data_IF_143673935882
#
_entry.id   IF_143673935882
#
_cell.length_a   1.000
_cell.length_b   1.000
_cell.length_c   1.000
_cell.angle_alpha   90.00
_cell.angle_beta   90.00
_cell.angle_gamma   90.00
#
_symmetry.space_group_name_H-M   'P 1'
#
loop_
_entity.id
_entity.type
_entity.pdbx_description
1 polymer ?
#
# COMPACT_ATOMS: atom_id res chain seq x y z
N UNK A 1 4.11 -20.41 9.15
CA UNK A 1 5.01 -20.66 7.79
C UNK A 1 5.65 -21.91 7.62
N UNK A 2 5.24 -22.84 8.51
CA UNK A 2 5.94 -24.47 8.96
C UNK A 2 5.14 -25.00 7.90
N UNK A 3 3.95 -24.90 7.49
CA UNK A 3 3.30 -26.14 6.57
C UNK A 3 3.33 -25.67 5.04
N UNK A 4 3.80 -24.49 4.78
CA UNK A 4 3.72 -24.17 3.31
C UNK A 4 4.73 -22.54 3.30
N UNK A 5 6.03 -23.30 3.59
CA UNK A 5 7.59 -21.90 3.81
C UNK A 5 7.52 -21.62 2.05
N UNK A 6 7.46 -22.40 1.28
CA UNK A 6 7.52 -21.29 -0.34
C UNK A 6 6.42 -20.54 -0.96
N UNK A 7 4.62 -20.74 -0.04
CA UNK A 7 4.30 -20.35 -0.32
C UNK A 7 3.30 -18.95 0.08
N UNK A 8 4.26 -18.61 1.86
CA UNK A 8 3.54 -18.11 2.15
C UNK A 8 4.46 -16.91 3.33
N UNK A 9 4.73 -15.64 3.21
CA UNK A 9 5.34 -15.47 3.83
C UNK A 9 4.27 -13.92 4.62
N UNK A 10 5.07 -14.01 6.14
CA UNK A 10 4.24 -12.95 6.75
C UNK A 10 5.30 -11.86 7.39
N UNK A 11 4.57 -10.90 7.41
CA UNK A 11 5.07 -9.61 8.13
C UNK A 11 3.99 -9.12 9.29
N UNK A 12 5.18 -8.99 10.63
CA UNK A 12 4.81 -8.70 11.92
C UNK A 12 3.77 -7.43 12.06
N UNK A 13 3.03 -7.49 12.50
CA UNK A 13 2.07 -6.99 13.10
C UNK A 13 2.02 -5.56 14.57
N UNK A 14 1.89 -4.64 15.09
CA UNK A 14 1.98 -3.35 16.23
C UNK A 14 0.76 -3.15 16.50
N UNK A 15 0.56 -3.52 17.67
CA UNK A 15 -0.50 -2.54 17.98
C UNK A 15 -0.16 -1.43 18.75
N UNK A 16 -0.68 -0.17 18.19
CA UNK A 16 -0.36 1.12 18.33
C UNK A 16 -1.05 1.73 19.20
N UNK A 17 -2.68 1.03 19.73
CA UNK A 17 -3.00 1.64 21.07
C UNK A 17 -2.16 2.10 22.10
N UNK A 18 -2.32 2.77 22.97
CA UNK A 18 -1.95 3.03 24.18
C UNK A 18 -0.29 3.41 23.88
N UNK A 19 0.22 4.19 22.44
CA UNK A 19 1.28 4.31 22.36
C UNK A 19 1.84 6.01 23.20
N UNK A 20 2.51 5.31 23.88
CA UNK A 20 3.62 6.73 24.09
C UNK A 20 3.60 6.38 26.35
N UNK A 21 2.91 5.25 26.56
CA UNK A 21 3.07 4.49 27.94
C UNK A 21 4.26 4.69 28.26
N UNK A 22 5.00 4.32 29.04
CA UNK A 22 6.05 4.50 29.74
C UNK A 22 6.75 2.59 29.47
N UNK A 23 7.65 2.50 28.72
CA UNK A 23 8.46 1.64 28.74
C UNK A 23 7.52 0.91 27.23
N UNK A 24 6.94 1.68 26.94
CA UNK A 24 5.74 0.99 25.43
C UNK A 24 6.51 0.77 24.21
N UNK A 25 7.84 2.28 24.02
CA UNK A 25 8.24 1.74 23.06
C UNK A 25 9.30 0.78 22.68
N UNK A 26 10.03 0.69 24.14
CA UNK A 26 11.10 -0.47 24.26
C UNK A 26 10.43 -1.98 23.94
N UNK A 27 9.60 -2.22 24.46
CA UNK A 27 8.80 -2.99 24.65
C UNK A 27 8.56 -3.52 22.92
N UNK A 28 8.12 -2.54 22.26
CA UNK A 28 7.36 -2.71 20.93
C UNK A 28 8.76 -3.19 20.05
N UNK A 29 9.14 -2.47 20.08
CA UNK A 29 10.79 -2.58 19.52
C UNK A 29 11.21 -3.89 19.69
N UNK A 30 11.82 -4.19 21.15
CA UNK A 30 12.28 -5.93 21.06
C UNK A 30 11.37 -6.98 20.52
N UNK A 31 9.90 -6.67 20.76
CA UNK A 31 8.80 -7.87 20.14
C UNK A 31 8.82 -7.80 18.56
N UNK A 32 9.22 -7.01 17.77
CA UNK A 32 9.46 -6.22 16.80
C UNK A 32 10.83 -7.56 15.88
N UNK A 33 11.52 -7.42 16.96
CA UNK A 33 12.98 -7.98 16.64
C UNK A 33 12.79 -9.21 16.88
N UNK A 34 12.12 -9.66 18.00
CA UNK A 34 11.43 -11.12 18.40
C UNK A 34 10.80 -11.80 17.00
N UNK A 35 9.88 -10.61 16.39
CA UNK A 35 8.80 -11.38 15.33
C UNK A 35 9.28 -11.66 14.41
N UNK A 36 10.90 -10.91 13.91
CA UNK A 36 11.45 -11.45 12.74
C UNK A 36 12.50 -12.37 13.36
N UNK A 37 13.06 -12.79 13.80
CA UNK A 37 13.58 -14.02 14.52
C UNK A 37 12.99 -15.17 14.30
N UNK A 38 11.92 -14.78 14.54
CA UNK A 38 10.28 -16.26 14.21
C UNK A 38 9.66 -16.43 12.92
N UNK A 39 10.69 -15.13 11.97
CA UNK A 39 10.51 -15.18 10.39
C UNK A 39 9.89 -14.10 9.55
N UNK A 40 9.10 -13.63 10.71
CA UNK A 40 8.16 -12.01 9.69
C UNK A 40 9.67 -11.43 8.86
N UNK A 41 9.10 -11.08 8.09
CA UNK A 41 9.91 -10.45 6.49
C UNK A 41 9.80 -9.44 6.34
N UNK A 42 8.86 -8.64 6.94
CA UNK A 42 8.29 -7.17 7.22
C UNK A 42 7.42 -6.65 7.83
N UNK A 43 6.90 -5.66 8.12
CA UNK A 43 6.06 -4.81 9.04
C UNK A 43 4.72 -4.42 8.49
N UNK A 44 3.84 -5.03 8.86
CA UNK A 44 2.56 -4.43 8.29
C UNK A 44 2.06 -3.26 9.28
N UNK A 45 1.26 -2.05 8.72
CA UNK A 45 0.51 -1.45 8.87
C UNK A 45 -0.29 -1.14 8.71
N UNK A 46 -2.01 -1.34 9.29
CA UNK A 46 -2.62 -1.06 9.29
C UNK A 46 -3.09 0.56 9.28
N UNK A 47 -4.20 1.25 8.54
CA UNK A 47 -4.64 2.44 8.24
C UNK A 47 -5.41 2.96 9.66
N UNK A 48 -5.55 2.02 10.64
CA UNK A 48 -6.22 2.12 12.10
C UNK A 48 -5.02 3.30 12.21
N UNK A 49 -3.69 3.13 12.53
CA UNK A 49 -2.41 4.32 12.27
C UNK A 49 -3.12 5.69 11.71
N UNK A 50 -2.98 6.77 12.30
CA UNK A 50 -3.38 7.89 11.39
C UNK A 50 -4.94 7.71 11.54
N UNK A 51 -5.93 7.01 11.56
CA UNK A 51 -7.64 6.90 11.83
C UNK A 51 -8.03 6.93 13.15
N UNK A 52 -7.81 5.95 13.69
CA UNK A 52 -8.35 5.31 15.01
C UNK A 52 -7.82 4.95 15.77
N UNK A 53 -6.40 4.94 15.89
CA UNK A 53 -5.45 4.26 17.09
C UNK A 53 -5.37 5.54 18.03
N UNK A 54 -5.13 5.44 18.99
CA UNK A 54 -4.97 6.92 20.27
C UNK A 54 -3.91 6.17 21.31
N UNK A 55 -3.17 7.59 21.02
CA UNK A 55 -2.06 7.62 22.71
C UNK A 55 -2.36 6.90 23.92
N UNK A 56 -1.66 6.91 24.49
CA UNK A 56 -1.78 6.95 26.31
C UNK A 56 -2.73 7.92 26.76
N UNK A 57 -3.13 9.23 25.96
CA UNK A 57 -3.65 10.38 26.56
C UNK A 57 -5.31 10.30 25.87
N UNK A 58 -5.20 9.05 25.10
CA UNK A 58 -6.64 9.39 24.44
C UNK A 58 -6.57 9.53 23.24
N UNK A 59 -5.64 10.65 22.73
CA UNK A 59 -5.72 11.75 21.56
C UNK A 59 -5.37 10.58 20.41
N UNK A 60 -5.99 11.22 19.13
CA UNK A 60 -5.60 10.17 17.62
C UNK A 60 -4.31 10.30 17.08
N UNK A 61 -3.46 9.26 17.45
CA UNK A 61 -1.71 8.89 17.34
C UNK A 61 -1.64 9.17 16.01
N UNK A 62 -0.89 10.58 15.52
CA UNK A 62 -0.30 10.69 14.04
C UNK A 62 0.63 9.34 13.81
N UNK A 63 0.70 9.20 12.28
CA UNK A 63 1.80 8.48 11.44
C UNK A 63 3.48 8.66 11.76
N UNK A 64 3.41 10.00 11.43
CA UNK A 64 4.59 10.85 12.14
C UNK A 64 5.14 11.21 13.54
N UNK A 65 3.98 10.72 14.30
CA UNK A 65 4.47 11.05 15.72
C UNK A 65 5.84 10.38 16.15
N UNK A 66 6.70 11.77 16.65
CA UNK A 66 8.04 11.52 16.36
C UNK A 66 8.55 9.89 17.69
N UNK A 67 7.18 9.75 18.48
CA UNK A 67 7.42 8.49 20.17
C UNK A 67 7.08 6.89 18.72
N UNK A 68 7.03 7.18 17.22
CA UNK A 68 6.91 5.31 16.72
C UNK A 68 8.65 5.64 15.52
N UNK A 69 9.24 7.00 15.91
CA UNK A 69 10.45 6.57 15.01
C UNK A 69 11.18 5.51 15.62
N UNK A 70 11.24 5.35 16.71
CA UNK A 70 12.51 3.45 16.74
C UNK A 70 11.94 2.62 15.68
N UNK A 71 10.64 2.15 15.95
CA UNK A 71 10.05 1.01 14.63
C UNK A 71 10.56 1.29 13.61
N UNK A 72 10.73 2.29 12.78
CA UNK A 72 10.59 3.01 11.11
C UNK A 72 12.37 2.32 11.42
N UNK A 73 12.89 3.24 12.31
CA UNK A 73 14.36 2.96 12.39
C UNK A 73 14.93 1.37 12.50
N UNK A 74 13.95 1.00 13.57
CA UNK A 74 14.56 -0.83 13.47
C UNK A 74 14.34 -1.49 12.23
N UNK A 75 13.12 -0.99 11.47
CA UNK A 75 12.76 -2.14 10.11
C UNK A 75 13.99 -1.53 9.35
N UNK A 76 14.30 -0.55 9.02
CA UNK A 76 15.64 -0.20 8.18
C UNK A 76 17.03 -0.98 8.62
N UNK A 77 17.32 -0.95 9.99
CA UNK A 77 18.34 -1.87 10.82
C UNK A 77 18.12 -3.20 10.28
N UNK A 78 16.48 -4.05 10.42
CA UNK A 78 16.23 -5.11 10.20
C UNK A 78 16.07 -5.44 9.02
N UNK A 79 16.54 -4.41 8.01
CA UNK A 79 16.57 -4.65 6.46
C UNK A 79 15.11 -5.20 6.14
N UNK A 80 14.14 -5.08 6.78
CA UNK A 80 12.46 -4.85 6.48
C UNK A 80 11.52 -4.09 5.65
N UNK A 81 11.17 -4.48 5.03
CA UNK A 81 10.33 -3.68 4.45
C UNK A 81 9.12 -3.14 5.51
N UNK A 82 8.69 -2.16 5.31
CA UNK A 82 7.47 -1.47 6.01
C UNK A 82 6.22 -1.33 5.25
N UNK A 83 4.98 -2.89 5.18
CA UNK A 83 3.93 -2.18 4.15
C UNK A 83 2.49 -1.27 4.94
N UNK A 84 2.34 0.02 4.61
CA UNK A 84 1.45 0.78 5.20
C UNK A 84 0.42 1.21 4.65
N UNK A 85 -0.40 0.61 5.03
CA UNK A 85 -1.81 0.99 4.84
C UNK A 85 -2.28 2.83 5.40
N UNK A 86 -2.38 4.16 5.03
CA UNK A 86 -3.05 5.44 5.50
C UNK A 86 -4.09 5.40 4.38
N UNK A 87 -4.79 6.02 5.49
CA UNK A 87 -5.91 6.12 5.12
C UNK A 87 -7.12 5.64 4.42
N UNK A 88 -8.15 5.84 3.37
CA UNK A 88 -8.75 5.60 2.14
C UNK A 88 -9.10 6.44 1.03
N UNK A 89 -9.50 5.79 -0.08
CA UNK A 89 -9.70 7.00 -1.31
C UNK A 89 -10.07 8.23 -0.96
N UNK A 90 -9.45 9.22 -1.74
CA UNK A 90 -9.86 10.50 -1.49
C UNK A 90 -11.08 10.84 -1.48
N UNK A 91 -12.08 10.31 -2.16
CA UNK A 91 -13.25 10.47 -2.85
C UNK A 91 -13.94 10.56 -1.33
N UNK A 92 -13.73 9.56 -0.11
CA UNK A 92 -14.41 9.48 0.62
C UNK A 92 -14.74 10.55 1.69
N UNK A 93 -13.94 11.28 1.45
CA UNK A 93 -13.54 12.87 2.29
C UNK A 93 -14.13 13.83 1.29
N UNK A 94 -14.37 13.59 0.07
CA UNK A 94 -15.43 15.07 -1.28
C UNK A 94 -16.61 14.54 -1.02
N UNK A 95 -17.32 15.63 -0.93
CA UNK A 95 -19.01 15.73 -1.33
C UNK A 95 -19.66 14.35 -1.66
N UNK A 96 -20.87 14.18 -1.02
CA UNK A 96 -21.51 12.95 -1.45
C UNK A 96 -22.15 12.98 -2.46
N UNK A 97 -22.41 13.79 -3.70
CA UNK A 97 -22.99 13.79 -4.39
C UNK A 97 -22.69 13.18 -5.76
N UNK A 98 -23.46 13.27 -6.75
CA UNK A 98 -23.39 12.87 -8.69
C UNK A 98 -22.00 12.75 -8.99
N UNK A 99 -21.18 13.58 -8.43
CA UNK A 99 -19.46 14.10 -8.94
C UNK A 99 -18.30 13.07 -8.34
N UNK A 100 -19.30 12.75 -7.35
CA UNK A 100 -18.29 11.81 -6.49
C UNK A 100 -17.67 10.24 -7.26
N UNK A 101 -16.61 10.01 -7.67
CA UNK A 101 -16.34 8.99 -8.25
C UNK A 101 -16.62 7.63 -7.66
N UNK A 102 -16.55 7.94 -6.48
CA UNK A 102 -16.85 6.56 -5.19
C UNK A 102 -18.12 6.69 -4.37
N UNK A 103 -19.42 7.65 -4.92
CA UNK A 103 -20.60 7.64 -4.59
C UNK A 103 -21.62 6.22 -4.56
N UNK A 104 -21.52 5.45 -5.25
CA UNK A 104 -22.07 3.88 -5.02
C UNK A 104 -21.50 3.47 -3.88
N UNK A 105 -19.98 3.54 -3.67
CA UNK A 105 -19.39 2.79 -2.92
C UNK A 105 -19.84 3.40 -1.32
N UNK A 106 -19.86 4.65 -1.46
CA UNK A 106 -20.26 5.51 -0.13
C UNK A 106 -21.80 4.79 0.45
N UNK A 107 -22.60 4.89 -1.08
CA UNK A 107 -24.16 4.68 -1.00
C UNK A 107 -24.38 3.28 -0.22
N UNK A 108 -23.54 2.24 -0.47
CA UNK A 108 -23.69 0.85 -0.24
C UNK A 108 -22.97 0.61 1.15
N UNK A 109 -21.89 1.22 1.49
CA UNK A 109 -21.06 1.41 2.62
C UNK A 109 -21.01 2.72 3.22
N UNK A 110 -21.43 3.37 3.70
CA UNK A 110 -22.22 4.68 4.36
C UNK A 110 -20.87 4.91 5.39
N UNK A 111 -20.97 4.04 6.04
CA UNK A 111 -19.23 4.49 7.36
C UNK A 111 -18.11 4.50 6.70
N UNK A 112 -17.87 4.12 5.32
CA UNK A 112 -16.74 4.78 5.33
C UNK A 112 -16.31 6.12 4.13
N UNK A 113 -17.25 6.77 4.66
CA UNK A 113 -17.83 8.65 4.27
C UNK A 113 -16.60 9.04 5.62
N UNK A 114 -15.74 9.97 5.04
CA UNK A 114 -14.97 10.85 5.92
C UNK A 114 -15.31 12.51 5.83
N UNK A 115 -15.00 13.12 6.46
CA UNK A 115 -14.98 14.84 6.54
C UNK A 115 -13.45 15.10 7.01
N UNK A 116 -13.40 16.57 6.57
CA UNK A 116 -12.24 17.35 7.50
C UNK A 116 -11.66 16.88 9.25
N UNK A 117 -13.04 16.71 9.68
CA UNK A 117 -12.60 16.75 10.91
C UNK A 117 -12.92 14.95 11.96
N UNK A 118 -13.47 14.15 10.88
CA UNK A 118 -13.80 12.98 10.91
C UNK A 118 -12.63 12.32 10.23
N UNK A 119 -11.02 10.95 10.72
CA UNK A 119 -10.74 12.30 12.17
C UNK A 119 -10.05 13.56 11.83
N UNK A 120 -9.35 13.82 10.71
CA UNK A 120 -8.64 14.72 10.18
C UNK A 120 -8.48 14.76 8.55
N UNK A 121 -8.69 16.10 7.35
CA UNK A 121 -8.64 15.99 6.52
C UNK A 121 -7.18 14.83 6.18
N UNK A 122 -7.70 14.55 4.51
CA UNK A 122 -7.03 13.32 4.17
C UNK A 122 -5.93 13.69 3.63
N UNK A 123 -5.59 15.07 3.77
CA UNK A 123 -3.96 15.54 3.04
C UNK A 123 -3.41 15.86 4.47
N UNK A 124 -4.00 15.46 5.79
CA UNK A 124 -2.72 15.59 6.92
C UNK A 124 -2.76 14.09 7.05
N UNK A 125 -3.38 13.23 6.81
CA UNK A 125 -2.88 11.82 7.01
C UNK A 125 -1.93 11.52 6.17
N UNK A 126 -2.28 11.83 4.74
CA UNK A 126 -1.45 11.55 3.77
C UNK A 126 0.26 12.10 4.14
N UNK A 127 0.14 13.50 4.40
CA UNK A 127 1.63 13.98 4.69
C UNK A 127 2.14 13.53 6.05
N UNK A 128 1.47 13.08 7.14
CA UNK A 128 1.89 12.40 8.30
C UNK A 128 2.61 10.68 7.88
N UNK A 129 2.32 9.93 6.52
CA UNK A 129 2.85 9.10 5.36
C UNK A 129 4.10 9.23 4.84
N UNK A 130 3.97 10.99 4.11
CA UNK A 130 4.85 11.18 3.37
C UNK A 130 6.34 11.81 4.56
N UNK A 131 6.30 12.38 5.60
CA UNK A 131 7.15 12.68 6.78
C UNK A 131 7.61 11.51 7.15
N UNK A 132 7.40 9.94 7.72
CA UNK A 132 7.07 9.05 8.23
C UNK A 132 8.62 8.50 7.21
N UNK A 133 7.76 8.37 5.64
CA UNK A 133 9.10 7.90 5.04
C UNK A 133 10.40 9.18 4.67
N UNK A 134 10.01 10.19 4.72
CA UNK A 134 11.16 11.08 4.51
C UNK A 134 12.33 10.83 5.51
N UNK A 135 11.94 10.96 7.16
CA UNK A 135 12.48 11.05 8.52
C UNK A 135 13.49 9.77 8.30
N UNK A 136 12.91 8.38 7.56
CA UNK A 136 13.86 6.93 7.84
C UNK A 136 14.13 6.49 6.42
N UNK A 137 15.10 7.39 5.48
CA UNK A 137 15.49 7.32 4.22
C UNK A 137 16.23 5.93 4.50
N UNK A 138 16.87 5.18 4.90
CA UNK A 138 17.18 3.78 5.45
C UNK A 138 16.50 2.73 5.40
N UNK A 139 15.19 2.97 5.88
CA UNK A 139 13.85 2.26 6.00
C UNK A 139 12.78 2.17 4.41
N UNK A 140 12.70 0.86 4.13
CA UNK A 140 12.25 0.75 2.57
C UNK A 140 10.89 0.67 2.46
N UNK A 141 10.20 1.04 2.19
CA UNK A 141 8.20 1.13 2.54
C UNK A 141 7.71 0.82 1.09
N UNK A 142 6.32 0.13 1.93
CA UNK A 142 5.68 -0.18 0.66
C UNK A 142 4.22 0.73 0.65
N UNK A 143 4.44 1.52 0.19
CA UNK A 143 2.83 2.42 -0.14
C UNK A 143 1.54 1.26 -0.44
N UNK A 144 0.89 1.18 0.19
CA UNK A 144 -0.40 0.43 -0.24
C UNK A 144 -1.09 1.69 -1.01
N UNK A 145 -1.68 0.41 -2.12
CA UNK A 145 -3.09 1.36 -3.47
C UNK A 145 -2.05 2.35 -3.72
N UNK A 146 -1.15 2.14 -3.62
CA UNK A 146 0.09 3.29 -4.76
C UNK A 146 -0.17 4.76 -3.67
N UNK A 147 -0.54 4.92 -2.81
CA UNK A 147 -0.35 6.02 -1.79
C UNK A 147 -2.17 6.69 -2.10
N UNK A 148 -3.35 6.14 -2.86
CA UNK A 148 -4.41 6.80 -2.94
C UNK A 148 -4.13 7.54 -4.30
N UNK A 149 -2.98 7.57 -4.76
CA UNK A 149 -2.80 8.88 -5.96
C UNK A 149 -3.17 7.50 -7.29
N UNK A 150 -3.37 6.72 -7.63
CA UNK A 150 -3.80 5.93 -8.70
C UNK A 150 -4.67 6.84 -9.54
N UNK A 151 -4.97 7.92 -9.48
CA UNK A 151 -5.83 8.89 -9.91
C UNK A 151 -5.31 10.00 -10.52
N UNK A 152 -3.99 10.17 -9.84
CA UNK A 152 -2.97 11.22 -10.44
C UNK A 152 -1.86 10.78 -10.38
N UNK A 153 -1.26 9.46 -11.10
CA UNK A 153 0.00 9.30 -11.46
C UNK A 153 1.34 10.25 -11.63
N UNK A 154 1.26 11.78 -12.07
CA UNK A 154 1.58 12.94 -12.41
C UNK A 154 2.16 12.91 -10.74
N UNK A 155 1.70 13.30 -9.97
CA UNK A 155 1.39 13.77 -7.97
C UNK A 155 2.59 12.25 -7.95
N UNK A 156 2.17 11.18 -8.05
CA UNK A 156 2.26 9.67 -7.31
C UNK A 156 4.01 9.70 -8.14
N UNK A 157 4.41 9.64 -9.45
CA UNK A 157 5.79 10.46 -10.14
C UNK A 157 6.61 10.98 -9.49
N UNK A 158 6.29 12.14 -8.45
CA UNK A 158 7.06 13.47 -8.23
C UNK A 158 7.49 12.77 -6.94
N UNK A 159 6.04 12.11 -6.30
CA UNK A 159 6.68 11.54 -4.44
C UNK A 159 7.80 10.22 -4.59
N UNK A 160 7.65 9.35 -5.83
CA UNK A 160 8.74 8.20 -6.21
C UNK A 160 10.07 8.79 -6.51
N UNK A 161 9.85 10.00 -7.40
CA UNK A 161 11.79 10.65 -7.30
C UNK A 161 12.03 10.94 -6.13
N UNK A 162 11.15 12.09 -5.53
CA UNK A 162 11.39 12.54 -3.98
C UNK A 162 11.58 12.01 -3.49
N UNK A 163 10.98 10.44 -2.66
CA UNK A 163 11.25 9.66 -1.53
C UNK A 163 12.14 7.93 -2.34
N UNK A 164 13.51 7.85 -2.49
CA UNK A 164 13.78 6.36 -3.12
C UNK A 164 13.52 5.68 -2.47
N UNK A 165 12.78 5.73 -1.16
CA UNK A 165 12.83 4.34 -0.30
C UNK A 165 11.28 4.05 -0.76
N UNK A 166 10.72 4.80 -1.35
CA UNK A 166 9.09 4.63 -1.17
C UNK A 166 8.87 3.03 -2.45
N UNK A 167 7.76 2.31 -2.50
CA UNK A 167 7.66 1.16 -3.80
C UNK A 167 5.60 1.51 -2.85
N UNK A 168 5.64 0.99 -4.25
CA UNK A 168 3.69 0.86 -4.18
C UNK A 168 3.22 -0.06 -4.67
N UNK A 169 1.82 -0.50 -3.54
CA UNK A 169 1.04 -2.03 -4.13
C UNK A 169 -0.15 -1.56 -5.02
N UNK A 170 -0.18 -2.33 -5.92
CA UNK A 170 -1.19 -1.87 -6.72
C UNK A 170 -2.77 -2.70 -6.28
N UNK A 171 -2.93 -2.97 -4.84
CA UNK A 171 -3.55 -3.78 -4.79
C UNK A 171 -5.25 -2.56 -4.68
N UNK A 172 -6.34 -3.40 -4.53
CA UNK A 172 -7.84 -2.46 -4.75
C UNK A 172 -7.22 -1.06 -5.63
N UNK A 173 -6.57 -0.89 -6.55
CA UNK A 173 -6.89 0.40 -7.05
C UNK A 173 -6.19 -0.32 -8.61
N UNK A 174 -6.70 -1.43 -9.10
CA UNK A 174 -6.96 -1.95 -10.33
C UNK A 174 -7.44 -1.24 -11.60
N UNK A 175 -8.89 -0.51 -10.97
CA UNK A 175 -9.67 0.09 -11.76
C UNK A 175 -9.29 1.62 -11.94
N UNK A 176 -8.18 1.97 -11.24
CA UNK A 176 -8.26 3.44 -11.68
C UNK A 176 -6.94 3.54 -12.73
N UNK A 177 -6.16 2.41 -12.88
CA UNK A 177 -5.33 1.98 -13.95
C UNK A 177 -6.10 2.01 -15.53
N UNK A 178 -6.71 0.79 -15.43
CA UNK A 178 -7.53 0.57 -16.41
C UNK A 178 -8.12 1.53 -16.70
N UNK A 179 -8.76 2.50 -16.55
CA UNK A 179 -9.15 3.90 -17.46
C UNK A 179 -8.51 4.87 -17.70
N UNK A 180 -7.17 4.65 -17.90
CA UNK A 180 -5.91 5.65 -18.01
C UNK A 180 -4.64 4.48 -18.60
N UNK A 181 -5.53 3.87 -19.41
CA UNK A 181 -4.28 2.72 -20.40
C UNK A 181 -2.88 3.75 -20.64
N UNK A 182 -3.17 4.20 -21.69
CA UNK A 182 -2.17 5.30 -22.21
C UNK A 182 -0.57 5.70 -21.19
N UNK A 183 -1.44 6.56 -19.72
CA UNK A 183 -0.66 6.87 -19.09
C UNK A 183 -0.04 5.85 -18.03
N UNK A 184 -0.67 5.18 -17.47
CA UNK A 184 -0.90 3.99 -16.79
C UNK A 184 0.53 3.16 -17.43
N UNK A 185 0.51 3.04 -18.72
CA UNK A 185 1.84 2.26 -19.48
C UNK A 185 3.06 2.74 -19.42
N UNK A 186 3.41 4.14 -19.47
CA UNK A 186 4.49 4.81 -19.35
C UNK A 186 4.66 4.73 -17.58
N UNK A 187 3.56 5.40 -17.05
CA UNK A 187 3.93 5.15 -15.21
C UNK A 187 4.76 3.68 -14.98
N UNK A 188 4.56 2.31 -15.65
CA UNK A 188 4.72 1.37 -15.16
C UNK A 188 6.14 1.09 -15.79
N UNK A 189 6.33 1.20 -17.63
CA UNK A 189 7.74 0.80 -17.64
C UNK A 189 8.55 2.46 -16.54
N UNK A 190 8.45 3.63 -16.78
CA UNK A 190 9.73 4.76 -15.60
C UNK A 190 9.45 4.39 -14.47
N UNK A 191 8.29 3.77 -13.88
CA UNK A 191 8.60 3.26 -12.79
C UNK A 191 8.62 1.59 -12.35
N UNK A 192 9.04 0.95 -13.27
CA UNK A 192 8.85 -0.32 -12.99
C UNK A 192 9.62 -1.30 -11.88
N UNK A 193 10.74 -0.72 -11.24
CA UNK A 193 11.67 -1.22 -10.25
C UNK A 193 11.06 -0.91 -8.68
N UNK A 194 10.07 -0.36 -9.18
CA UNK A 194 9.08 0.18 -7.80
C UNK A 194 7.68 -0.13 -7.66
N UNK A 195 7.18 -0.81 -8.43
CA UNK A 195 5.66 -1.03 -8.34
C UNK A 195 5.30 -2.99 -8.10
N UNK A 196 4.62 -3.02 -6.98
CA UNK A 196 4.34 -4.57 -6.70
C UNK A 196 3.16 -4.82 -6.96
N UNK A 197 2.86 -6.08 -7.49
CA UNK A 197 1.65 -6.60 -7.57
C UNK A 197 1.16 -6.94 -6.27
N UNK A 198 -0.15 -6.73 -6.47
CA UNK A 198 -1.22 -7.07 -5.18
C UNK A 198 -2.33 -6.78 -5.09
N UNK A 199 -3.09 -7.30 -4.39
CA UNK A 199 -4.96 -7.91 -4.48
C UNK A 199 -5.75 -7.53 -3.57
N UNK A 200 -5.03 -7.39 -2.20
CA UNK A 200 -5.29 -6.95 -1.04
C UNK A 200 -6.71 -7.93 -0.55
N UNK A 201 -6.58 -9.03 -0.90
CA UNK A 201 -7.33 -9.86 -0.33
C UNK A 201 -7.22 -11.58 -1.03
N UNK A 202 -7.51 -12.41 -0.66
CA UNK A 202 -6.97 -13.80 -1.17
C UNK A 202 -9.34 -14.03 -2.49
N UNK A 203 -9.15 -13.37 -3.26
CA UNK A 203 -10.17 -14.23 -4.39
C UNK A 203 -9.55 -14.58 -5.95
N UNK A 204 -9.73 -15.79 -5.51
CA UNK A 204 -9.19 -16.14 -6.82
C UNK A 204 -9.52 -15.83 -8.22
N UNK A 205 -10.80 -15.52 -8.46
CA UNK A 205 -11.72 -15.45 -9.21
C UNK A 205 -11.62 -13.84 -9.95
N UNK A 206 -10.81 -12.99 -8.75
CA UNK A 206 -10.81 -11.73 -9.50
C UNK A 206 -9.56 -11.34 -10.17
N UNK A 207 -8.29 -12.34 -10.09
CA UNK A 207 -7.21 -12.12 -10.63
C UNK A 207 -6.97 -11.98 -12.00
N UNK A 208 -7.70 -12.78 -12.97
CA UNK A 208 -7.98 -12.62 -14.30
C UNK A 208 -8.04 -11.32 -15.16
N UNK A 209 -8.85 -10.74 -13.83
CA UNK A 209 -9.28 -8.68 -14.33
C UNK A 209 -7.78 -8.02 -14.19
N UNK A 210 -7.19 -8.24 -13.01
CA UNK A 210 -5.62 -7.92 -12.68
C UNK A 210 -4.96 -8.04 -14.14
N UNK A 211 -4.96 -9.72 -14.37
CA UNK A 211 -3.69 -9.94 -15.62
C UNK A 211 -4.12 -9.37 -17.06
N UNK A 212 -6.08 -9.09 -17.48
CA UNK A 212 -5.92 -9.01 -18.55
C UNK A 212 -5.94 -7.41 -18.75
N UNK A 213 -5.82 -6.60 -17.56
CA UNK A 213 -5.48 -5.11 -17.27
C UNK A 213 -3.75 -4.94 -17.72
N UNK A 214 -3.24 -5.55 -16.81
CA UNK A 214 -1.69 -5.81 -16.99
C UNK A 214 -1.54 -5.94 -18.84
N UNK A 215 -1.72 -7.31 -19.15
CA UNK A 215 -1.35 -7.66 -20.18
C UNK A 215 -1.38 -7.93 -21.63
N UNK A 216 -3.06 -7.32 -21.30
CA UNK A 216 -3.17 -7.53 -22.86
C UNK A 216 -3.57 -6.27 -23.27
N UNK A 217 -3.89 -5.96 -24.59
CA UNK A 217 -3.98 -4.50 -25.14
C UNK A 217 -5.36 -4.58 -25.80
N UNK A 218 -6.48 -5.25 -24.64
CA UNK A 218 -8.29 -5.33 -24.95
C UNK A 218 -8.58 -3.97 -24.28
N UNK A 219 -9.66 -3.46 -24.87
CA UNK A 219 -10.36 -2.42 -24.70
C UNK A 219 -11.30 -2.60 -24.69
N UNK A 220 -12.26 -2.22 -23.50
CA UNK A 220 -13.28 -1.88 -23.17
C UNK A 220 -14.04 -3.24 -22.74
N UNK A 221 -13.77 -3.63 -21.73
CA UNK A 221 -14.13 -4.50 -20.75
C UNK A 221 -14.51 -4.38 -19.60
N UNK A 222 -15.91 -5.16 -19.23
CA UNK A 222 -16.38 -4.63 -17.49
C UNK A 222 -15.25 -5.06 -16.29
N UNK A 223 -15.39 -4.38 -15.39
CA UNK A 223 -14.83 -4.18 -13.77
C UNK A 223 -15.77 -5.55 -12.80
N UNK A 224 -14.88 -6.86 -12.80
CA UNK A 224 -15.82 -7.45 -11.48
C UNK A 224 -16.42 -6.64 -10.40
N UNK A 225 -16.22 -5.42 -9.91
CA UNK A 225 -16.19 -4.52 -8.68
C UNK A 225 -17.25 -3.22 -8.60
N UNK A 226 -18.25 -3.34 -9.49
CA UNK A 226 -18.88 -2.81 -9.86
C UNK A 226 -19.21 -1.51 -8.78
N UNK A 227 -19.11 -1.79 -7.81
CA UNK A 227 -19.49 -0.52 -6.89
C UNK A 227 -17.60 0.29 -6.58
N UNK A 228 -16.79 -0.04 -6.81
CA UNK A 228 -15.62 0.87 -6.67
C UNK A 228 -15.88 1.90 -8.07
N UNK A 229 -16.03 1.30 -9.46
CA UNK A 229 -15.91 1.90 -10.12
C UNK A 229 -16.83 1.14 -11.62
N UNK A 230 -17.78 2.52 -12.46
CA UNK A 230 -18.39 2.24 -13.69
C UNK A 230 -18.15 2.02 -15.07
N UNK A 231 -16.93 2.69 -15.06
CA UNK A 231 -16.14 2.61 -15.91
C UNK A 231 -15.27 1.62 -16.55
N UNK A 232 -15.50 1.38 -18.55
CA UNK A 232 -14.92 0.45 -19.03
C UNK A 232 -13.21 0.51 -18.60
N UNK A 233 -12.84 -0.83 -18.16
CA UNK A 233 -11.36 -1.53 -18.35
C UNK A 233 -10.66 -1.10 -19.60
N UNK A 234 -9.34 -0.62 -19.63
CA UNK A 234 -8.57 -1.09 -20.65
C UNK A 234 -7.14 -1.78 -20.32
N UNK A 235 -6.86 -2.38 -21.12
CA UNK A 235 -5.34 -3.37 -21.06
C UNK A 235 -4.32 -2.16 -21.47
N UNK A 236 -2.90 -2.55 -20.55
CA UNK A 236 -2.01 -1.97 -20.74
C UNK A 236 -0.86 -2.28 -21.61
N UNK A 237 -0.87 -3.65 -21.88
CA UNK A 237 -0.22 -4.14 -22.70
C UNK A 237 0.99 -3.94 -22.15
N UNK A 238 1.62 -4.14 -20.83
CA UNK A 238 2.37 -4.05 -20.30
C UNK A 238 3.77 -5.21 -21.23
N UNK A 239 4.94 -4.94 -21.02
CA UNK A 239 5.85 -6.15 -22.29
C UNK A 239 6.43 -6.47 -20.51
N UNK A 240 6.88 -7.93 -20.99
CA UNK A 240 7.36 -9.07 -19.88
C UNK A 240 8.23 -8.88 -19.11
N UNK A 241 9.07 -8.12 -19.73
CA UNK A 241 10.28 -7.47 -19.00
C UNK A 241 9.40 -6.83 -17.57
N UNK A 242 8.49 -5.86 -17.98
CA UNK A 242 7.97 -5.11 -16.95
C UNK A 242 7.03 -5.70 -15.56
N UNK A 243 6.34 -6.36 -16.69
CA UNK A 243 5.59 -7.58 -15.71
C UNK A 243 5.95 -8.54 -15.13
N UNK A 244 7.55 -9.03 -15.15
CA UNK A 244 8.27 -9.68 -14.14
C UNK A 244 9.16 -8.72 -12.63
N UNK A 245 9.09 -7.93 -12.88
CA UNK A 245 9.25 -6.81 -11.78
C UNK A 245 8.06 -6.64 -11.37
N UNK A 246 7.06 -6.27 -11.47
CA UNK A 246 5.56 -6.08 -10.99
C UNK A 246 5.50 -7.35 -10.36
N UNK A 247 5.34 -8.48 -10.80
CA UNK A 247 4.82 -9.80 -10.65
C UNK A 247 5.93 -10.55 -9.22
N UNK A 248 6.99 -10.23 -9.09
CA UNK A 248 8.11 -10.95 -8.55
C UNK A 248 9.10 -9.81 -8.23
N UNK A 249 10.04 -9.92 -9.08
CA UNK A 249 11.36 -9.49 -9.10
C UNK A 249 11.36 -7.91 -7.76
N UNK A 250 10.75 -7.13 -8.06
CA UNK A 250 10.56 -6.18 -7.11
C UNK A 250 10.06 -6.46 -5.28
N UNK A 251 9.66 -7.94 -5.29
CA UNK A 251 9.35 -8.59 -3.86
C UNK A 251 10.51 -9.11 -3.40
N UNK A 252 10.63 -10.02 -4.59
CA UNK A 252 12.60 -10.85 -4.70
C UNK A 252 13.50 -9.40 -3.79
N UNK A 253 13.48 -8.59 -4.65
CA UNK A 253 14.61 -7.16 -4.16
C UNK A 253 14.46 -6.50 -2.38
N UNK A 254 13.28 -6.15 -1.90
CA UNK A 254 12.98 -5.71 -0.58
C UNK A 254 12.43 -6.54 -0.06
N UNK A 255 12.02 -7.75 -0.28
CA UNK A 255 11.12 -8.57 1.00
C UNK A 255 12.80 -9.31 1.44
N UNK A 256 13.15 -9.81 2.96
CA UNK A 256 14.27 -10.81 3.07
C UNK A 256 13.65 -11.93 3.00
N UNK A 257 14.84 -13.05 2.41
CA UNK A 257 14.62 -14.64 2.72
C UNK A 257 13.43 -15.39 2.08
N UNK A 258 12.66 -14.48 0.59
CA UNK A 258 12.41 -14.84 -0.37
C UNK A 258 12.58 -16.09 -1.26
N UNK A 259 12.56 -16.97 -1.54
CA UNK A 259 13.31 -18.58 -2.07
C UNK A 259 13.10 -18.13 -3.53
N UNK A 260 14.38 -17.54 -4.23
CA UNK A 260 14.36 -17.65 -6.07
C UNK A 260 14.36 -18.54 -6.21
N UNK A 261 14.89 -19.35 -6.43
CA UNK A 261 14.98 -20.68 -6.99
C UNK A 261 13.33 -20.70 -7.14
N UNK A 262 12.13 -20.36 -6.50
CA UNK A 262 11.10 -20.66 -7.26
C UNK A 262 10.17 -20.19 -8.17
N UNK A 263 11.20 -18.98 -8.91
CA UNK A 263 10.47 -17.98 -9.95
C UNK A 263 11.82 -18.73 -11.28
N UNK A 264 11.19 -18.01 -12.34
CA UNK A 264 11.90 -18.43 -13.48
C UNK A 264 13.14 -17.69 -13.77
N UNK A 265 14.38 -18.54 -13.86
CA UNK A 265 15.68 -18.13 -14.09
C UNK A 265 15.21 -16.95 -15.63
N UNK A 266 16.00 -15.31 -15.48
CA UNK A 266 16.42 -14.78 -16.55
C UNK A 266 16.98 -15.39 -18.04
#
# INVERSE_FOLDING_TARGET
>A
ADHYPNRFVVFANINFEGAGAEGWIEETVQQLEQDVKNGARGLKVYKSLGLRNKDFEGKRLAIDDPRLDPIWAKCGELGIPVLIHAADPKSFWDDFDGDNERWLELKTHPRRKRDATNPVPWEQIIQEQHNMFKNHPKTTYINAHMGWFANDLGKLGDLLDDMPNMNVGIGAIIAELGRQPRFAKKFFIKYQDRILFGKDSWKPNEFPTYFRVLESADEYFPYHKKYHAFWAMYGLDLHDDVLKKVYYKNALRIVPGLDNSLFPKD
#
